data_IF_196513860842
#
_entry.id   IF_196513860842
#
_cell.length_a   1.000
_cell.length_b   1.000
_cell.length_c   1.000
_cell.angle_alpha   90.00
_cell.angle_beta   90.00
_cell.angle_gamma   90.00
#
_symmetry.space_group_name_H-M   'P 1'
#
loop_
_entity.id
_entity.type
_entity.pdbx_description
1 polymer ?
#
# COMPACT_ATOMS: atom_id res chain seq x y z
N UNK A 1 3.27 -44.46 -37.87
CA UNK A 1 3.80 -44.09 -36.06
C UNK A 1 3.69 -41.75 -36.48
N UNK A 2 2.51 -42.30 -35.94
CA UNK A 2 2.27 -40.72 -36.03
C UNK A 2 2.96 -39.84 -34.82
N UNK A 3 3.68 -39.29 -34.75
CA UNK A 3 4.39 -38.73 -33.73
C UNK A 3 3.29 -37.07 -33.20
N UNK A 4 2.62 -36.98 -32.41
CA UNK A 4 1.68 -36.37 -31.65
C UNK A 4 2.67 -35.20 -31.33
N UNK A 5 2.62 -34.19 -31.93
CA UNK A 5 3.21 -33.50 -31.39
C UNK A 5 2.42 -32.38 -30.51
N UNK A 6 2.60 -32.59 -29.16
CA UNK A 6 1.96 -31.79 -28.03
C UNK A 6 2.62 -30.59 -28.04
N UNK A 7 1.60 -29.25 -28.57
CA UNK A 7 1.70 -28.02 -28.73
C UNK A 7 1.20 -27.70 -26.91
N UNK A 8 2.25 -27.73 -26.41
CA UNK A 8 2.51 -26.83 -25.19
C UNK A 8 2.13 -25.64 -25.49
N UNK A 9 0.42 -25.13 -25.04
CA UNK A 9 -0.33 -23.89 -25.16
C UNK A 9 0.34 -23.88 -23.75
N UNK A 10 1.31 -22.44 -23.59
CA UNK A 10 1.43 -21.60 -22.64
C UNK A 10 0.62 -20.60 -22.71
N UNK A 11 -0.61 -20.64 -22.03
CA UNK A 11 -1.18 -19.73 -21.63
C UNK A 11 -0.65 -18.67 -20.99
N UNK A 12 0.53 -17.93 -21.42
CA UNK A 12 0.92 -16.69 -20.84
C UNK A 12 -0.48 -15.96 -20.33
N UNK A 13 -1.38 -15.94 -19.53
CA UNK A 13 -1.68 -15.20 -18.54
C UNK A 13 -0.87 -13.72 -18.25
N UNK A 14 -0.71 -13.03 -19.95
CA UNK A 14 -0.57 -11.45 -19.08
C UNK A 14 -1.43 -11.14 -17.70
N UNK A 15 -1.52 -11.59 -17.17
CA UNK A 15 -1.97 -11.29 -15.82
C UNK A 15 -2.08 -9.19 -16.04
N UNK A 16 -3.21 -8.91 -16.33
CA UNK A 16 -3.35 -7.67 -16.44
C UNK A 16 -3.02 -7.05 -14.76
N UNK A 17 -1.89 -6.34 -14.59
CA UNK A 17 -1.61 -6.03 -13.24
C UNK A 17 -2.14 -4.76 -13.81
N UNK A 18 -3.75 -4.62 -12.51
CA UNK A 18 -4.02 -3.31 -12.34
C UNK A 18 -3.21 -2.58 -11.51
N UNK A 19 -2.88 -1.06 -12.23
CA UNK A 19 -1.72 -0.42 -11.80
C UNK A 19 -2.76 0.14 -10.42
N UNK A 20 -1.71 -0.07 -9.23
CA UNK A 20 -1.73 0.04 -8.24
C UNK A 20 -1.20 1.38 -7.57
N UNK A 21 -2.42 2.98 -8.05
CA UNK A 21 -1.78 3.96 -8.00
C UNK A 21 -2.35 4.79 -6.70
N UNK A 22 -1.74 5.76 -6.35
CA UNK A 22 -1.76 6.35 -5.51
C UNK A 22 -1.89 8.10 -6.23
N UNK A 23 -3.39 8.37 -5.46
CA UNK A 23 -3.59 10.05 -6.22
C UNK A 23 -4.08 10.40 -5.60
N UNK A 24 -3.91 11.91 -5.71
CA UNK A 24 -4.89 13.01 -4.58
C UNK A 24 -5.91 13.27 -5.08
N UNK A 25 -6.96 14.13 -3.84
CA UNK A 25 -8.25 14.39 -4.30
C UNK A 25 -8.50 14.77 -5.38
N UNK A 26 -7.85 15.43 -5.67
CA UNK A 26 -7.99 15.23 -7.70
C UNK A 26 -7.62 14.71 -8.58
N UNK A 27 -7.53 13.29 -8.07
CA UNK A 27 -7.34 11.98 -9.27
C UNK A 27 -5.92 12.46 -10.11
N UNK A 28 -4.57 13.50 -9.54
CA UNK A 28 -3.71 13.29 -10.01
C UNK A 28 -2.96 12.46 -9.61
N UNK A 29 -1.87 11.24 -10.15
CA UNK A 29 -1.07 10.67 -9.69
C UNK A 29 -0.02 11.01 -8.76
N UNK A 30 -0.28 10.91 -7.72
CA UNK A 30 1.06 11.43 -6.62
C UNK A 30 2.17 9.89 -6.46
N UNK A 31 2.34 8.76 -7.20
CA UNK A 31 2.86 7.59 -6.68
C UNK A 31 2.20 6.50 -7.08
N UNK A 32 3.15 5.05 -6.57
CA UNK A 32 2.62 3.85 -6.93
C UNK A 32 3.18 3.61 -5.90
N UNK A 33 2.48 1.74 -5.49
CA UNK A 33 2.57 0.97 -4.69
C UNK A 33 2.71 -0.58 -5.60
N UNK A 34 3.64 -0.96 -5.72
CA UNK A 34 4.02 -2.18 -6.39
C UNK A 34 3.41 -3.50 -5.74
N UNK A 35 3.05 -4.60 -6.35
CA UNK A 35 2.64 -6.28 -5.95
C UNK A 35 3.70 -6.23 -5.02
N UNK A 36 5.33 -6.17 -5.08
CA UNK A 36 5.96 -6.63 -4.53
C UNK A 36 6.60 -5.41 -3.03
N UNK A 37 5.86 -4.84 -3.34
CA UNK A 37 6.13 -3.59 -2.19
C UNK A 37 6.81 -2.22 -2.66
N UNK A 38 7.44 -2.12 -3.23
CA UNK A 38 8.19 -0.95 -4.04
C UNK A 38 7.30 0.17 -4.29
N UNK A 39 7.87 1.38 -2.98
CA UNK A 39 6.98 2.17 -3.35
C UNK A 39 7.90 3.56 -4.02
N UNK A 40 7.08 3.90 -4.86
CA UNK A 40 7.47 4.96 -5.92
C UNK A 40 6.30 6.44 -5.86
N UNK A 41 7.19 7.33 -6.06
CA UNK A 41 6.50 9.36 -6.47
C UNK A 41 6.43 9.26 -8.13
N UNK A 42 5.78 10.20 -8.03
CA UNK A 42 4.88 9.94 -9.54
C UNK A 42 5.76 10.26 -10.82
N UNK A 43 7.38 10.44 -10.18
CA UNK A 43 8.25 10.21 -11.83
C UNK A 43 9.18 8.66 -11.26
N UNK A 44 8.47 8.08 -11.00
CA UNK A 44 8.47 6.26 -10.47
C UNK A 44 10.18 6.32 -10.03
N UNK A 45 10.82 7.36 -9.04
CA UNK A 45 11.24 7.21 -8.56
C UNK A 45 11.27 6.32 -7.12
N UNK A 46 12.28 5.34 -7.15
CA UNK A 46 11.73 4.54 -5.29
C UNK A 46 12.16 5.18 -4.43
N UNK A 47 11.02 5.39 -3.28
CA UNK A 47 10.81 6.40 -2.26
C UNK A 47 11.09 5.33 -1.09
N UNK A 48 10.95 4.21 -1.07
CA UNK A 48 10.68 2.96 -0.28
C UNK A 48 10.00 1.76 -0.58
N UNK A 49 9.90 1.34 0.57
CA UNK A 49 9.60 -0.63 0.07
C UNK A 49 8.39 -1.33 1.55
N UNK A 50 7.76 -1.59 1.23
CA UNK A 50 6.95 -2.46 2.15
C UNK A 50 7.21 -4.18 2.36
N UNK A 51 7.38 -4.18 2.87
CA UNK A 51 8.31 -6.35 2.61
C UNK A 51 6.98 -6.88 2.84
N UNK A 52 7.16 -8.14 2.32
CA UNK A 52 5.97 -9.28 3.11
C UNK A 52 5.96 -9.81 4.61
N UNK A 53 7.09 -9.47 5.43
CA UNK A 53 7.00 -9.70 6.60
C UNK A 53 6.51 -8.30 7.36
N UNK A 54 6.11 -7.02 6.77
CA UNK A 54 5.59 -6.03 7.49
C UNK A 54 6.47 -4.85 7.41
N UNK A 55 7.87 -5.36 7.55
CA UNK A 55 8.95 -4.49 7.86
C UNK A 55 8.33 -3.32 6.56
N UNK A 56 9.16 -1.97 6.77
CA UNK A 56 8.40 -0.71 6.16
C UNK A 56 10.14 0.10 5.85
N UNK A 57 10.37 0.85 5.16
CA UNK A 57 11.73 0.99 4.61
C UNK A 57 11.54 2.29 3.86
N UNK A 58 12.92 2.85 3.88
CA UNK A 58 13.23 4.43 3.11
C UNK A 58 13.56 3.59 1.94
N UNK A 59 13.97 4.58 1.04
CA UNK A 59 15.34 4.11 -0.18
C UNK A 59 15.97 3.96 0.16
N UNK A 60 17.06 4.19 0.71
CA UNK A 60 17.94 3.31 1.39
C UNK A 60 18.32 2.43 2.22
N UNK A 61 17.15 1.63 1.95
CA UNK A 61 16.54 0.25 2.75
C UNK A 61 16.66 0.36 4.24
N UNK A 62 16.63 1.40 5.05
CA UNK A 62 16.71 1.79 6.08
C UNK A 62 15.16 1.32 6.90
N UNK A 63 15.27 0.31 8.09
CA UNK A 63 13.93 0.25 8.46
C UNK A 63 13.76 1.65 9.17
N UNK A 64 11.98 1.78 8.86
CA UNK A 64 11.55 2.78 9.35
C UNK A 64 10.35 2.28 10.39
N UNK A 65 9.47 1.64 10.53
CA UNK A 65 8.70 1.18 10.58
C UNK A 65 7.89 -0.48 10.61
N UNK A 66 6.78 -0.83 10.95
CA UNK A 66 6.57 -2.62 10.72
C UNK A 66 5.19 -2.18 10.43
N UNK A 67 4.27 -2.96 10.21
CA UNK A 67 3.08 -3.67 9.85
C UNK A 67 2.84 -4.78 10.62
N UNK A 68 2.23 -4.99 11.78
CA UNK A 68 1.28 -6.23 12.43
C UNK A 68 0.30 -6.22 11.72
N UNK A 69 0.56 -8.23 11.71
CA UNK A 69 -0.64 -9.19 11.22
C UNK A 69 -1.97 -9.01 11.92
N UNK A 70 -1.96 -8.07 12.80
CA UNK A 70 -3.27 -8.04 13.35
C UNK A 70 -3.73 -6.04 13.48
N UNK A 71 -2.98 -5.73 12.10
CA UNK A 71 -3.41 -4.24 11.88
C UNK A 71 -2.30 -3.25 12.65
N UNK A 72 -1.99 -2.97 13.72
CA UNK A 72 -0.47 -2.01 14.59
C UNK A 72 0.21 -1.70 13.41
N UNK A 73 0.26 -0.51 13.29
CA UNK A 73 1.41 0.07 13.00
C UNK A 73 2.59 0.44 14.21
N UNK A 74 4.05 0.17 13.86
CA UNK A 74 4.63 1.04 14.60
C UNK A 74 5.73 1.46 14.07
N UNK A 75 6.60 2.36 14.74
CA UNK A 75 7.49 2.79 14.03
C UNK A 75 8.83 2.01 14.42
N UNK A 76 10.16 2.88 13.33
CA UNK A 76 11.69 1.87 13.84
C UNK A 76 11.86 1.10 15.15
N UNK A 77 11.45 2.15 16.07
CA UNK A 77 11.44 1.64 18.19
C UNK A 77 10.87 0.48 18.37
N UNK A 78 9.87 0.13 17.60
CA UNK A 78 8.78 -0.91 17.85
C UNK A 78 7.55 0.00 18.81
N UNK A 79 7.40 1.23 18.83
CA UNK A 79 6.61 1.99 19.55
C UNK A 79 4.81 2.35 18.32
N UNK A 80 4.07 1.82 18.83
CA UNK A 80 2.63 1.63 18.34
C UNK A 80 2.47 3.20 17.74
N UNK A 81 2.03 3.67 16.50
CA UNK A 81 2.21 4.78 16.15
C UNK A 81 0.46 5.01 15.62
N UNK A 82 0.03 3.76 15.50
CA UNK A 82 -1.19 4.13 15.21
C UNK A 82 -2.03 2.83 14.66
N UNK A 83 -3.31 2.16 14.31
CA UNK A 83 -3.96 1.11 13.60
C UNK A 83 -4.59 0.96 12.62
N UNK A 84 -4.64 0.30 12.10
CA UNK A 84 -5.87 -0.42 10.82
C UNK A 84 -6.79 -1.43 10.99
N UNK A 85 -8.05 -0.85 11.13
CA UNK A 85 -8.88 -2.11 11.64
C UNK A 85 -9.56 -2.59 10.40
N UNK A 86 -9.74 -4.03 10.64
CA UNK A 86 -10.69 -4.45 9.41
C UNK A 86 -11.68 -4.14 8.61
N UNK A 87 -12.73 -3.07 9.31
CA UNK A 87 -13.55 -2.19 8.47
C UNK A 87 -13.00 -1.07 7.79
N UNK A 88 -11.28 -0.65 8.15
CA UNK A 88 -10.60 0.35 7.14
C UNK A 88 -10.31 1.62 7.78
N UNK A 89 -11.55 1.43 8.98
CA UNK A 89 -11.07 2.93 10.13
C UNK A 89 -9.20 2.75 10.33
N UNK A 90 -9.08 3.63 10.06
CA UNK A 90 -7.85 4.09 10.68
C UNK A 90 -7.44 5.03 12.22
N UNK A 91 -6.61 4.69 12.82
CA UNK A 91 -6.21 5.41 14.43
C UNK A 91 -4.92 5.77 14.66
N UNK A 92 -4.94 6.63 15.33
CA UNK A 92 -3.59 6.86 16.02
C UNK A 92 -3.62 6.12 17.10
N UNK A 93 -2.33 6.57 17.77
CA UNK A 93 -1.88 5.10 18.71
C UNK A 93 -2.95 5.45 19.96
N UNK A 94 -3.21 6.59 19.84
CA UNK A 94 -4.53 6.79 22.02
C UNK A 94 -5.69 6.42 20.69
N UNK A 95 -5.71 5.30 20.01
CA UNK A 95 -7.47 5.22 19.33
C UNK A 95 -8.50 6.03 18.30
N UNK A 96 -8.01 6.99 18.57
CA UNK A 96 -8.33 8.14 18.49
C UNK A 96 -8.66 8.09 16.35
N UNK A 97 -9.99 8.11 15.39
CA UNK A 97 -9.93 7.93 14.02
C UNK A 97 -9.27 9.03 13.75
N UNK A 98 -8.43 9.15 12.77
CA UNK A 98 -7.43 9.82 11.62
C UNK A 98 -7.95 9.62 10.44
N UNK A 99 -8.78 8.36 9.86
CA UNK A 99 -9.49 8.44 8.71
C UNK A 99 -10.16 7.13 8.28
N UNK A 100 -10.37 7.00 7.41
CA UNK A 100 -10.62 5.86 6.80
C UNK A 100 -9.96 5.25 5.22
N UNK A 101 -9.86 3.95 5.09
CA UNK A 101 -9.63 3.29 3.39
C UNK A 101 -11.08 2.76 2.93
N UNK A 102 -11.37 2.76 2.00
CA UNK A 102 -12.32 2.42 1.58
C UNK A 102 -12.56 1.22 0.98
N UNK A 103 -13.19 0.26 0.70
CA UNK A 103 -12.84 -1.12 0.07
C UNK A 103 -13.11 -0.75 -1.56
N UNK A 104 -13.31 0.43 -1.95
CA UNK A 104 -13.12 1.05 -3.37
C UNK A 104 -11.96 1.80 -3.73
N UNK A 105 -10.95 1.58 -2.55
CA UNK A 105 -9.83 2.57 -2.75
C UNK A 105 -9.94 4.05 -2.08
N UNK A 106 -10.76 4.24 -2.39
CA UNK A 106 -10.91 5.91 -1.33
C UNK A 106 -10.68 6.33 -0.53
N UNK A 107 -9.62 7.25 -0.33
CA UNK A 107 -9.05 7.77 1.32
C UNK A 107 -9.87 8.54 1.68
N UNK A 108 -10.22 8.82 3.14
CA UNK A 108 -10.69 10.27 3.52
C UNK A 108 -10.34 10.19 5.02
N UNK A 109 -9.71 11.76 5.09
CA UNK A 109 -9.45 11.79 6.66
C UNK A 109 -10.81 11.78 8.23
N UNK A 110 -10.83 12.27 8.82
CA UNK A 110 -11.52 12.01 10.33
C UNK A 110 -13.07 12.73 9.80
N UNK A 111 -13.30 13.52 8.81
CA UNK A 111 -14.49 14.08 8.71
C UNK A 111 -15.15 13.65 7.59
N UNK A 112 -14.42 12.29 6.87
CA UNK A 112 -15.17 12.07 5.64
C UNK A 112 -14.51 12.66 4.77
N UNK A 113 -14.33 13.92 4.63
CA UNK A 113 -13.75 14.49 3.12
C UNK A 113 -12.70 13.56 2.85
N UNK A 114 -13.05 12.94 1.27
CA UNK A 114 -11.71 12.51 0.22
C UNK A 114 -10.06 13.55 0.28
N UNK A 115 -9.28 12.39 0.76
CA UNK A 115 -8.32 13.33 0.56
C UNK A 115 -7.51 12.69 -0.61
N UNK A 116 -7.64 11.48 -1.23
CA UNK A 116 -7.13 10.35 -2.36
C UNK A 116 -7.41 9.30 -2.43
N UNK A 117 -7.19 8.90 -3.30
CA UNK A 117 -7.37 7.08 -3.86
C UNK A 117 -6.14 5.98 -3.78
N UNK A 118 -6.06 4.77 -3.64
CA UNK A 118 -5.07 3.93 -3.36
C UNK A 118 -5.76 2.55 -3.86
N UNK A 119 -6.17 2.72 -5.54
CA UNK A 119 -6.75 2.06 -6.05
C UNK A 119 -5.77 0.59 -5.89
N UNK A 120 -6.58 -0.64 -5.29
CA UNK A 120 -5.82 -1.87 -6.12
C UNK A 120 -4.83 -2.18 -4.96
N UNK A 121 -4.66 -1.29 -3.95
CA UNK A 121 -3.64 -1.45 -2.54
C UNK A 121 -4.55 -1.65 -1.43
N UNK A 122 -2.88 -2.89 -0.69
CA UNK A 122 -3.82 -3.21 0.45
C UNK A 122 -4.00 -1.80 1.54
N UNK A 123 -4.84 -2.18 2.42
CA UNK A 123 -5.81 -0.99 3.23
C UNK A 123 -4.29 -0.29 4.03
N UNK A 124 -4.02 -1.39 4.50
CA UNK A 124 -2.67 -1.13 5.27
C UNK A 124 -1.71 -0.46 4.85
N UNK A 125 -1.16 -1.03 3.90
CA UNK A 125 -0.18 -0.32 2.99
C UNK A 125 -0.70 1.02 2.39
N UNK A 126 -1.41 1.29 2.21
CA UNK A 126 -2.25 2.36 1.91
C UNK A 126 -2.56 3.60 3.21
N UNK A 127 -2.56 2.80 4.15
CA UNK A 127 -2.59 3.93 5.67
C UNK A 127 -1.32 4.47 6.00
N UNK A 128 -0.62 3.15 5.64
CA UNK A 128 0.89 3.81 5.87
C UNK A 128 1.67 5.41 5.14
N UNK A 129 0.99 4.97 3.68
CA UNK A 129 1.78 5.94 2.48
C UNK A 129 0.57 7.34 2.84
N UNK A 130 -0.44 7.37 3.39
CA UNK A 130 -1.49 8.38 3.82
C UNK A 130 -1.12 8.76 4.96
N UNK A 131 -0.96 8.19 6.50
CA UNK A 131 -1.28 8.74 7.39
C UNK A 131 0.56 8.52 8.66
N UNK A 132 0.87 7.62 7.87
CA UNK A 132 1.91 6.97 8.94
C UNK A 132 3.17 7.84 8.64
N UNK A 133 3.86 7.56 7.43
CA UNK A 133 5.49 7.56 6.79
C UNK A 133 4.97 8.30 5.73
N UNK A 134 6.16 9.72 5.57
CA UNK A 134 6.57 10.17 4.16
C UNK A 134 7.65 9.49 3.74
N UNK A 135 7.18 9.07 2.73
CA UNK A 135 8.67 8.15 1.30
C UNK A 135 9.11 9.56 0.66
N UNK A 136 9.74 9.87 0.86
CA UNK A 136 10.28 11.29 -0.15
C UNK A 136 11.15 10.86 -1.52
#
# INVERSE_FOLDING_TARGET
MKKSLLIAVICILSGVTKAQTIESDNHNTTGFIKSDGTIQNSNHNTVGFIKSDGTIQNSNHNTIGFIKSDGTIQNSNHNTVGFVKSDGTVQNANHNTIGFIKSDGTVQNHNHNTIGFAKNIDKEWAAVAFFFFRFN
#
